data_IF_878004047796
#
_entry.id   IF_878004047796
#
_cell.length_a   1.000
_cell.length_b   1.000
_cell.length_c   1.000
_cell.angle_alpha   90.00
_cell.angle_beta   90.00
_cell.angle_gamma   90.00
#
_symmetry.space_group_name_H-M   'P 1'
#
loop_
_entity.id
_entity.type
_entity.pdbx_description
1 polymer ?
#
# COMPACT_ATOMS: atom_id res chain seq x y z
N UNK A 1 16.61 22.18 9.15
CA UNK A 1 17.88 21.70 8.88
C UNK A 1 17.44 20.22 8.97
N UNK A 2 17.68 19.67 7.77
CA UNK A 2 17.70 18.31 8.16
C UNK A 2 18.48 17.75 9.43
N UNK A 3 18.22 16.38 10.14
CA UNK A 3 19.53 16.14 11.27
C UNK A 3 20.74 15.53 9.88
N UNK A 4 22.09 16.16 10.96
CA UNK A 4 22.96 15.25 10.45
C UNK A 4 22.95 14.03 10.07
N UNK A 5 22.38 12.82 10.49
CA UNK A 5 22.15 11.53 10.78
C UNK A 5 20.65 11.30 11.27
N UNK A 6 20.19 10.34 9.73
CA UNK A 6 18.78 9.71 10.19
C UNK A 6 18.63 9.40 11.59
N UNK A 7 17.35 9.91 12.24
CA UNK A 7 17.16 9.64 13.36
C UNK A 7 15.64 8.52 13.37
N UNK A 8 15.05 7.76 13.78
CA UNK A 8 14.09 6.92 13.93
C UNK A 8 13.59 7.90 15.07
N UNK A 9 12.28 7.74 14.84
CA UNK A 9 10.50 8.36 15.85
C UNK A 9 11.09 7.56 17.30
N UNK A 10 10.81 8.19 18.26
CA UNK A 10 11.20 7.57 19.57
C UNK A 10 10.01 6.68 19.85
N UNK A 11 8.85 6.90 19.32
CA UNK A 11 7.48 5.92 19.47
C UNK A 11 7.59 5.06 18.08
N UNK A 12 8.45 4.56 17.26
CA UNK A 12 8.43 3.86 15.75
C UNK A 12 8.30 2.45 16.60
N UNK A 13 7.13 1.88 15.91
CA UNK A 13 7.26 0.68 15.91
C UNK A 13 7.90 -0.65 15.29
N UNK A 14 9.22 0.23 14.79
CA UNK A 14 10.07 -0.37 13.71
C UNK A 14 11.62 -1.13 14.56
N UNK A 15 11.40 -2.01 14.79
CA UNK A 15 12.57 -2.85 15.56
C UNK A 15 14.27 -2.58 15.44
N UNK A 16 14.32 -2.11 16.29
CA UNK A 16 16.11 -1.27 16.77
C UNK A 16 17.32 -1.73 17.03
N UNK A 17 16.90 -3.18 17.03
CA UNK A 17 18.09 -3.96 17.45
C UNK A 17 19.13 -4.25 16.75
N UNK A 18 20.08 -4.39 16.88
CA UNK A 18 21.46 -4.57 15.55
C UNK A 18 20.88 -5.76 15.20
N UNK A 19 20.15 -6.99 15.49
CA UNK A 19 19.73 -8.26 14.51
C UNK A 19 18.35 -8.09 13.26
N UNK A 20 17.57 -7.20 13.42
CA UNK A 20 16.33 -6.87 13.49
C UNK A 20 16.56 -6.20 12.28
N UNK A 21 17.66 -4.96 12.73
CA UNK A 21 18.29 -4.14 11.22
C UNK A 21 18.99 -5.08 10.45
N UNK A 22 19.76 -5.67 10.83
CA UNK A 22 20.67 -6.38 10.27
C UNK A 22 20.24 -7.75 9.04
N UNK A 23 18.87 -7.85 9.41
CA UNK A 23 17.73 -9.25 8.59
C UNK A 23 17.33 -8.00 8.09
N UNK A 24 16.61 -6.84 8.34
CA UNK A 24 15.86 -5.86 7.05
C UNK A 24 17.05 -5.43 6.08
N UNK A 25 17.49 -5.51 6.22
CA UNK A 25 18.66 -5.27 5.18
C UNK A 25 18.92 -6.49 4.34
N UNK A 26 19.57 -7.74 4.80
CA UNK A 26 19.48 -8.95 4.38
C UNK A 26 18.80 -9.38 3.43
N UNK A 27 17.40 -9.27 3.13
CA UNK A 27 16.21 -9.41 2.32
C UNK A 27 16.07 -8.53 1.31
N UNK A 28 16.79 -7.18 1.22
CA UNK A 28 17.28 -6.26 0.49
C UNK A 28 17.56 -6.63 -0.76
N UNK A 29 17.20 -7.04 -1.61
CA UNK A 29 18.18 -6.69 -3.81
C UNK A 29 18.60 -5.65 -3.79
N UNK A 30 19.62 -5.87 -4.56
CA UNK A 30 20.70 -4.67 -5.02
C UNK A 30 19.23 -4.00 -5.77
N UNK A 31 19.09 -2.60 -5.79
CA UNK A 31 18.55 -1.88 -6.74
C UNK A 31 19.91 -1.96 -8.23
N UNK A 32 19.28 -2.14 -9.82
CA UNK A 32 20.48 -2.17 -10.69
C UNK A 32 20.31 -1.02 -11.57
N UNK A 33 18.84 -0.06 -11.14
CA UNK A 33 18.57 1.15 -11.95
C UNK A 33 17.81 1.24 -11.70
N UNK A 34 17.29 2.75 -12.00
CA UNK A 34 15.95 3.61 -12.25
C UNK A 34 14.89 2.94 -12.71
N UNK A 35 13.63 2.78 -11.95
CA UNK A 35 12.86 2.62 -12.72
C UNK A 35 11.99 3.42 -13.39
N UNK A 36 11.85 3.01 -15.05
CA UNK A 36 10.73 4.29 -15.78
C UNK A 36 9.46 4.35 -15.28
N UNK A 37 9.43 5.68 -14.58
CA UNK A 37 8.58 6.60 -14.59
C UNK A 37 7.63 7.01 -15.46
N UNK A 38 7.01 6.00 -16.46
CA UNK A 38 6.37 6.31 -17.53
C UNK A 38 4.89 5.46 -17.87
N UNK A 39 4.13 6.29 -18.57
CA UNK A 39 2.82 5.31 -18.17
C UNK A 39 2.89 4.34 -18.97
N UNK A 40 3.58 3.94 -20.32
CA UNK A 40 4.16 2.97 -20.85
C UNK A 40 4.36 1.83 -20.17
N UNK A 41 5.71 1.73 -18.99
CA UNK A 41 5.91 1.07 -18.71
C UNK A 41 4.87 0.52 -17.19
N UNK A 42 3.81 1.81 -17.15
CA UNK A 42 2.50 1.23 -15.56
C UNK A 42 1.98 0.16 -16.82
N UNK A 43 1.69 0.53 -18.06
CA UNK A 43 1.05 -0.48 -19.02
C UNK A 43 1.37 -1.99 -19.11
N UNK A 44 3.03 -1.91 -19.00
CA UNK A 44 3.49 -2.93 -19.05
C UNK A 44 3.40 -3.68 -18.16
N UNK A 45 4.10 -3.00 -16.84
CA UNK A 45 3.73 -4.09 -15.27
C UNK A 45 2.42 -4.82 -15.08
N UNK A 46 1.09 -3.81 -15.69
CA UNK A 46 -0.22 -4.22 -15.54
C UNK A 46 -0.21 -5.11 -16.51
N UNK A 47 0.11 -5.57 -17.56
CA UNK A 47 0.13 -6.60 -18.66
C UNK A 47 0.54 -7.62 -18.04
N UNK A 48 2.04 -7.53 -17.45
CA UNK A 48 2.73 -8.41 -17.13
C UNK A 48 1.88 -9.54 -16.13
N UNK A 49 1.12 -8.38 -14.82
CA UNK A 49 0.73 -9.06 -13.90
C UNK A 49 -0.50 -9.87 -14.28
N UNK A 50 -1.33 -9.12 -15.21
CA UNK A 50 -2.62 -9.73 -15.70
C UNK A 50 -2.32 -11.28 -15.87
N UNK A 51 -1.21 -10.98 -17.18
CA UNK A 51 -0.27 -12.59 -17.17
C UNK A 51 -0.33 -13.91 -16.01
N UNK A 52 0.02 -13.22 -14.99
CA UNK A 52 0.73 -14.00 -13.65
C UNK A 52 -1.53 -14.72 -13.11
N UNK A 53 -2.25 -13.45 -13.62
CA UNK A 53 -3.26 -13.75 -13.05
C UNK A 53 -3.98 -14.87 -14.20
N UNK A 54 -3.62 -15.11 -15.12
CA UNK A 54 -4.11 -15.50 -15.81
C UNK A 54 -3.60 -16.74 -15.84
N UNK A 55 -2.70 -17.47 -15.42
CA UNK A 55 -2.06 -18.95 -15.02
C UNK A 55 -2.32 -19.37 -13.40
N UNK A 56 -2.56 -18.14 -12.74
CA UNK A 56 -2.62 -18.92 -11.52
C UNK A 56 -4.31 -18.72 -10.78
N UNK A 57 -5.41 -17.70 -11.89
CA UNK A 57 -6.41 -18.45 -11.36
C UNK A 57 -7.00 -16.79 -10.57
N UNK A 58 -8.38 -16.79 -9.80
CA UNK A 58 -8.52 -15.92 -9.58
C UNK A 58 -7.52 -15.03 -7.69
N UNK A 59 -7.34 -13.80 -7.33
CA UNK A 59 -6.67 -13.93 -6.43
C UNK A 59 -7.22 -12.65 -5.64
N UNK A 60 -6.06 -12.56 -4.49
CA UNK A 60 -6.42 -10.86 -3.81
C UNK A 60 -4.82 -10.09 -4.01
N UNK A 61 -4.66 -9.10 -4.45
CA UNK A 61 -3.31 -8.44 -4.65
C UNK A 61 -3.41 -7.63 -3.42
N UNK A 62 -1.81 -8.22 -3.09
CA UNK A 62 -1.43 -6.89 -1.76
C UNK A 62 0.22 -6.38 -2.57
N UNK A 63 -0.23 -4.70 -2.25
CA UNK A 63 0.64 -4.31 -3.21
C UNK A 63 1.25 -3.19 -1.82
N UNK A 64 2.36 -2.57 -1.89
CA UNK A 64 3.38 -1.72 -0.82
C UNK A 64 3.99 -0.56 -1.51
N UNK A 65 4.06 0.50 -0.77
CA UNK A 65 4.64 2.28 -1.89
C UNK A 65 4.91 2.23 -3.05
N UNK A 66 5.57 2.19 -4.22
CA UNK A 66 5.67 2.09 -5.51
C UNK A 66 4.58 1.16 -6.58
N UNK A 67 5.07 -0.25 -5.89
CA UNK A 67 4.14 -0.81 -6.56
C UNK A 67 2.77 -1.07 -6.50
N UNK A 68 1.96 -0.27 -5.50
CA UNK A 68 0.74 0.46 -5.38
C UNK A 68 0.18 0.99 -6.74
N UNK A 69 1.23 1.48 -7.45
CA UNK A 69 0.69 1.98 -9.21
C UNK A 69 0.48 0.90 -9.87
N UNK A 70 1.48 -0.18 -9.65
CA UNK A 70 1.13 -1.23 -10.29
C UNK A 70 -0.17 -1.79 -9.85
N UNK A 71 -0.64 -2.02 -8.95
CA UNK A 71 -1.85 -3.06 -8.32
C UNK A 71 -2.72 -2.57 -9.21
N UNK A 72 -3.03 -0.78 -9.28
CA UNK A 72 -4.18 -0.73 -10.08
C UNK A 72 -4.21 -0.91 -11.56
N UNK A 73 -3.05 -1.01 -11.91
CA UNK A 73 -2.63 -1.00 -13.48
C UNK A 73 -3.20 -2.90 -13.72
N UNK A 74 -2.68 -3.42 -12.65
CA UNK A 74 -3.03 -5.33 -12.66
C UNK A 74 -4.60 -5.03 -12.66
N UNK A 75 -5.43 -4.52 -11.85
CA UNK A 75 -6.79 -4.93 -11.74
C UNK A 75 -8.01 -4.12 -12.80
N UNK A 76 -7.03 -3.04 -13.67
CA UNK A 76 -7.61 -2.58 -14.47
C UNK A 76 -6.92 -3.44 -16.06
N UNK A 77 -6.68 -4.43 -15.95
CA UNK A 77 -6.48 -5.32 -16.86
C UNK A 77 -6.73 -6.83 -17.21
N UNK A 78 -6.79 -7.02 -15.70
CA UNK A 78 -7.54 -8.61 -15.58
C UNK A 78 -8.82 -8.48 -15.27
N UNK A 79 -10.03 -8.98 -14.95
CA UNK A 79 -11.28 -9.46 -14.04
C UNK A 79 -10.89 -10.59 -13.18
N UNK A 80 -9.43 -10.57 -12.43
CA UNK A 80 -9.24 -11.99 -12.07
C UNK A 80 -8.53 -11.43 -10.36
N UNK A 81 -8.43 -10.34 -10.58
CA UNK A 81 -8.09 -9.67 -9.06
C UNK A 81 -9.77 -8.92 -8.08
N UNK A 82 -9.86 -10.18 -7.34
CA UNK A 82 -11.16 -9.78 -6.39
C UNK A 82 -10.73 -9.13 -5.44
N UNK A 83 -9.69 -8.37 -4.78
CA UNK A 83 -9.26 -7.19 -4.23
C UNK A 83 -8.23 -6.73 -4.45
N UNK A 84 -7.94 -5.79 -3.47
CA UNK A 84 -6.77 -5.05 -3.53
C UNK A 84 -6.12 -4.83 -2.12
N UNK A 85 -5.14 -4.91 -1.25
CA UNK A 85 -5.02 -4.38 -0.19
C UNK A 85 -3.77 -3.49 -0.56
N UNK A 86 -3.58 -2.14 -0.01
CA UNK A 86 -2.78 -1.35 -0.39
C UNK A 86 -2.11 -0.76 0.87
N UNK A 87 -0.59 -0.83 1.06
CA UNK A 87 -0.15 -0.53 2.43
C UNK A 87 0.33 0.60 1.61
N UNK A 88 0.46 1.99 1.64
CA UNK A 88 1.03 3.54 1.80
C UNK A 88 1.31 3.33 0.30
N UNK A 89 0.10 3.21 -0.56
CA UNK A 89 0.44 3.49 -2.01
C UNK A 89 0.88 5.01 -2.66
N UNK A 90 2.16 4.96 -3.45
CA UNK A 90 2.61 5.80 -3.21
C UNK A 90 2.48 6.90 -4.57
N UNK A 91 1.21 6.28 -5.30
CA UNK A 91 0.54 6.96 -6.19
C UNK A 91 -0.79 6.36 -6.09
N UNK A 92 -2.47 6.82 -6.66
CA UNK A 92 -3.37 6.33 -6.87
C UNK A 92 -3.94 6.80 -8.39
N UNK A 93 -4.69 5.73 -9.40
CA UNK A 93 -4.85 6.12 -10.41
C UNK A 93 -6.37 6.98 -10.74
N UNK A 94 -6.35 7.86 -11.39
CA UNK A 94 -7.60 9.10 -11.76
C UNK A 94 -8.34 9.41 -12.60
N UNK A 95 -9.52 9.16 -13.01
CA UNK A 95 -10.37 9.16 -14.50
C UNK A 95 -9.88 10.43 -15.09
N UNK A 96 -9.18 10.64 -16.48
CA UNK A 96 -8.58 11.86 -17.04
C UNK A 96 -10.06 12.54 -17.17
N UNK A 97 -11.61 12.22 -17.18
CA UNK A 97 -12.65 12.95 -17.31
C UNK A 97 -12.80 13.77 -15.98
N UNK A 98 -12.31 13.12 -14.89
CA UNK A 98 -12.80 13.85 -13.42
C UNK A 98 -11.11 13.77 -12.27
N UNK A 99 -10.47 14.46 -13.27
CA UNK A 99 -9.13 14.51 -12.10
C UNK A 99 -9.74 15.30 -10.95
N UNK A 100 -8.94 14.71 -10.13
CA UNK A 100 -8.96 14.57 -8.74
C UNK A 100 -8.46 16.41 -8.51
N UNK A 101 -9.20 16.93 -7.36
CA UNK A 101 -9.10 18.05 -6.63
C UNK A 101 -7.47 18.49 -6.83
N UNK A 102 -6.93 19.55 -6.50
CA UNK A 102 -5.20 20.13 -6.85
C UNK A 102 -4.84 19.76 -5.44
N UNK A 103 -3.85 19.41 -4.81
CA UNK A 103 -2.70 18.87 -3.58
C UNK A 103 -1.93 20.10 -4.00
N UNK A 104 -1.51 21.15 -3.23
CA UNK A 104 -0.55 22.13 -3.84
C UNK A 104 0.50 21.08 -2.79
N UNK A 105 1.83 21.12 -3.89
CA UNK A 105 3.07 20.73 -3.02
C UNK A 105 4.02 21.84 -2.79
N UNK A 106 5.13 21.74 -1.41
CA UNK A 106 6.01 22.88 -1.32
C UNK A 106 7.17 23.33 -2.53
N UNK A 107 7.44 22.43 -3.05
CA UNK A 107 8.35 22.34 -3.96
C UNK A 107 8.00 21.73 -5.52
N UNK A 108 8.65 22.50 -6.44
CA UNK A 108 8.20 22.03 -8.15
C UNK A 108 8.84 20.40 -8.08
N UNK A 109 9.85 19.78 -7.61
CA UNK A 109 9.89 18.32 -7.68
C UNK A 109 9.31 17.71 -6.85
N UNK A 110 8.43 17.96 -5.91
CA UNK A 110 7.58 17.13 -5.36
C UNK A 110 6.07 17.39 -6.26
N UNK A 111 5.98 18.51 -6.69
CA UNK A 111 4.86 18.41 -7.54
C UNK A 111 4.74 17.36 -8.68
N UNK A 112 5.75 17.60 -9.45
CA UNK A 112 6.38 16.78 -10.70
C UNK A 112 5.70 15.26 -10.27
N UNK A 113 6.60 14.60 -9.19
CA UNK A 113 6.47 13.47 -8.96
C UNK A 113 5.11 13.15 -8.13
N UNK A 114 4.47 13.64 -7.78
CA UNK A 114 3.09 13.63 -7.13
C UNK A 114 2.39 13.94 -8.46
N UNK A 115 2.17 14.41 -9.67
CA UNK A 115 1.33 14.55 -10.21
C UNK A 115 0.15 13.23 -10.02
N UNK A 116 -0.77 13.73 -9.95
CA UNK A 116 -1.84 12.36 -10.30
C UNK A 116 -1.59 11.36 -11.53
N UNK A 117 -2.04 9.93 -11.25
CA UNK A 117 -1.69 9.05 -12.19
C UNK A 117 -3.51 8.83 -12.96
N UNK A 118 -3.18 9.48 -14.31
CA UNK A 118 -4.77 9.87 -15.13
C UNK A 118 -4.43 8.97 -15.94
N UNK A 119 -5.78 8.16 -15.78
CA UNK A 119 -6.21 6.71 -16.91
C UNK A 119 -7.46 6.99 -17.67
N UNK A 120 -8.24 6.70 -18.64
CA UNK A 120 -9.23 6.57 -19.29
C UNK A 120 -10.42 6.26 -18.41
N UNK A 121 -11.92 7.11 -18.12
CA UNK A 121 -12.44 7.03 -17.16
C UNK A 121 -12.89 4.79 -17.43
N UNK A 122 -13.25 4.68 -18.93
CA UNK A 122 -13.48 3.23 -19.14
C UNK A 122 -12.39 2.04 -18.66
N UNK A 123 -11.26 2.10 -18.57
CA UNK A 123 -10.30 1.68 -17.74
C UNK A 123 -10.61 1.63 -15.93
N UNK A 124 -10.62 2.67 -15.48
CA UNK A 124 -10.42 3.05 -13.94
C UNK A 124 -11.57 2.63 -13.62
N UNK A 125 -13.10 2.36 -14.29
CA UNK A 125 -14.10 1.59 -13.99
C UNK A 125 -14.00 0.07 -13.63
N UNK A 126 -13.02 -0.23 -14.03
CA UNK A 126 -12.62 -1.66 -13.61
C UNK A 126 -12.28 -1.46 -11.62
N UNK A 127 -11.61 -1.30 -11.22
CA UNK A 127 -11.51 -0.77 -9.84
C UNK A 127 -12.80 -0.35 -8.60
N UNK A 128 -13.64 0.04 -9.28
CA UNK A 128 -15.30 0.25 -8.76
C UNK A 128 -16.17 -1.30 -8.81
N UNK A 129 -15.36 -1.97 -9.17
CA UNK A 129 -15.88 -3.29 -9.33
C UNK A 129 -15.14 -4.57 -8.12
N UNK A 130 -14.42 -3.68 -7.92
CA UNK A 130 -13.72 -5.01 -6.28
C UNK A 130 -13.46 -4.39 -5.15
N UNK A 131 -13.23 -4.50 -4.31
CA UNK A 131 -13.25 -4.29 -2.86
C UNK A 131 -11.38 -3.71 -2.66
N UNK A 132 -11.55 -2.59 -2.23
CA UNK A 132 -9.73 -2.09 -1.95
C UNK A 132 -9.76 -1.52 -0.59
N UNK A 133 -9.21 -1.99 0.06
CA UNK A 133 -8.59 -1.40 1.18
C UNK A 133 -7.19 -0.93 0.93
N UNK A 134 -6.82 0.50 1.59
CA UNK A 134 -5.87 1.32 1.71
C UNK A 134 -5.23 1.58 3.31
N UNK A 135 -4.29 1.09 3.45
CA UNK A 135 -3.81 1.33 5.12
C UNK A 135 -2.60 2.25 4.97
N UNK A 136 -2.50 3.68 5.98
CA UNK A 136 -1.35 4.65 6.35
C UNK A 136 -1.10 4.55 7.43
N UNK A 137 0.33 4.15 7.61
CA UNK A 137 1.13 4.06 8.99
C UNK A 137 0.92 5.87 9.78
N UNK A 138 2.03 5.84 10.50
CA UNK A 138 1.95 7.22 11.65
C UNK A 138 2.85 8.31 10.89
N UNK A 139 3.29 9.85 11.43
CA UNK A 139 4.13 10.19 11.22
C UNK A 139 4.44 10.97 9.80
N UNK A 140 2.95 10.87 9.21
CA UNK A 140 2.51 11.48 7.75
C UNK A 140 2.68 13.02 8.16
N UNK A 141 2.91 14.05 7.42
CA UNK A 141 3.00 15.61 8.23
C UNK A 141 1.56 16.18 7.30
N UNK A 142 0.14 16.81 8.21
CA UNK A 142 -0.46 17.27 7.54
C UNK A 142 -0.11 19.15 6.60
N UNK A 143 0.97 19.30 7.18
CA UNK A 143 1.41 20.47 6.72
C UNK A 143 2.58 20.50 4.99
N UNK A 144 2.52 20.92 4.34
CA UNK A 144 2.98 21.02 3.58
C UNK A 144 5.01 21.30 3.85
N UNK A 145 5.73 20.44 3.16
CA UNK A 145 7.18 20.58 3.86
C UNK A 145 8.76 20.81 2.71
N UNK A 146 9.33 21.88 3.14
CA UNK A 146 10.61 21.69 2.08
C UNK A 146 11.39 20.54 1.93
N UNK A 147 10.73 19.52 3.05
CA UNK A 147 12.08 18.10 2.85
C UNK A 147 10.58 17.00 1.84
N UNK A 148 11.67 16.61 0.88
CA UNK A 148 11.10 15.76 -0.29
C UNK A 148 10.12 14.81 -0.22
N UNK A 149 10.62 13.57 0.92
CA UNK A 149 9.68 12.61 1.49
C UNK A 149 8.74 13.00 2.21
N UNK A 150 8.70 13.88 3.26
CA UNK A 150 7.53 14.33 3.80
C UNK A 150 6.62 14.86 3.54
N UNK A 151 6.79 16.02 2.41
CA UNK A 151 5.77 16.15 1.31
C UNK A 151 4.99 15.19 0.46
N UNK A 152 5.72 14.49 -0.03
CA UNK A 152 6.00 13.26 -0.99
C UNK A 152 4.64 12.26 -0.41
N UNK A 153 4.96 12.06 1.01
CA UNK A 153 3.94 11.48 2.09
C UNK A 153 2.32 11.60 2.50
N UNK A 154 3.16 12.81 2.65
CA UNK A 154 1.47 14.57 2.81
C UNK A 154 0.89 13.35 1.51
N UNK A 155 1.56 14.27 0.47
CA UNK A 155 0.63 14.48 -0.66
C UNK A 155 -0.12 12.91 -0.99
N UNK A 156 0.59 11.63 -0.74
CA UNK A 156 0.15 10.64 -1.42
C UNK A 156 -1.49 10.01 -0.34
N UNK A 157 -1.18 10.87 1.00
CA UNK A 157 -2.82 10.30 1.96
C UNK A 157 -3.72 11.01 1.61
N UNK A 158 -3.05 12.29 0.91
CA UNK A 158 -4.79 13.12 0.68
C UNK A 158 -5.17 12.67 -0.74
N UNK A 159 -4.03 11.74 -1.85
CA UNK A 159 -4.37 11.50 -3.27
C UNK A 159 -5.37 9.92 -2.34
N UNK A 160 -4.57 9.20 -1.53
CA UNK A 160 -5.26 8.46 -1.40
C UNK A 160 -6.94 8.56 -0.74
N UNK A 161 -6.86 9.75 0.45
CA UNK A 161 -8.59 9.94 0.53
C UNK A 161 -9.34 10.61 -0.50
N UNK A 162 -8.94 11.20 -1.48
CA UNK A 162 -9.74 11.45 -2.38
C UNK A 162 -9.83 10.33 -3.53
N UNK A 163 -8.94 9.49 -4.01
CA UNK A 163 -9.32 7.96 -4.22
C UNK A 163 -10.19 7.02 -3.75
N UNK A 164 -10.13 7.51 -2.70
CA UNK A 164 -11.25 6.32 -2.05
C UNK A 164 -12.45 6.92 -2.20
N UNK A 165 -12.65 8.37 -2.08
CA UNK A 165 -14.30 9.22 -2.34
C UNK A 165 -14.42 8.86 -3.08
N UNK A 166 -14.06 9.15 -4.23
CA UNK A 166 -14.04 9.11 -5.79
C UNK A 166 -14.28 7.23 -6.24
N UNK A 167 -13.59 6.47 -5.86
CA UNK A 167 -14.49 5.02 -6.04
C UNK A 167 -15.65 4.99 -5.39
N UNK A 168 -15.84 5.44 -4.70
CA UNK A 168 -17.19 5.22 -4.00
C UNK A 168 -18.42 6.44 -4.17
N UNK A 169 -18.06 7.57 -4.71
CA UNK A 169 -18.78 8.05 -5.27
C UNK A 169 -18.99 7.40 -6.74
N UNK A 170 -18.54 6.32 -7.18
CA UNK A 170 -18.86 5.64 -8.56
C UNK A 170 -19.61 4.20 -7.91
N UNK A 171 -19.75 4.19 -6.77
CA UNK A 171 -20.76 2.63 -6.24
C UNK A 171 -19.67 1.84 -6.24
N UNK A 172 -18.43 2.19 -5.80
CA UNK A 172 -16.94 1.40 -5.46
C UNK A 172 -17.52 0.93 -4.03
N UNK A 173 -16.21 0.14 -3.69
CA UNK A 173 -16.57 -0.46 -2.23
C UNK A 173 -15.03 -0.19 -1.66
N UNK A 174 -14.06 0.86 -1.36
CA UNK A 174 -12.82 1.61 -1.02
C UNK A 174 -13.17 1.94 0.45
N UNK A 175 -11.95 1.38 0.90
CA UNK A 175 -11.88 1.77 2.77
C UNK A 175 -10.29 2.07 2.71
N UNK A 176 -10.17 3.57 3.39
CA UNK A 176 -8.84 3.72 3.62
C UNK A 176 -8.52 3.69 5.31
N UNK A 177 -7.94 3.33 5.86
CA UNK A 177 -7.60 3.06 7.17
C UNK A 177 -6.11 4.03 7.48
N UNK A 178 -6.48 4.85 8.21
CA UNK A 178 -5.00 5.71 9.08
C UNK A 178 -4.95 5.58 10.35
N UNK A 179 -3.73 4.31 10.52
CA UNK A 179 -3.60 3.90 11.72
C UNK A 179 -3.58 4.69 13.00
N UNK A 180 -3.47 6.15 13.33
CA UNK A 180 -3.52 6.95 14.30
C UNK A 180 -4.64 7.09 14.37
N UNK A 181 -5.91 7.16 13.37
CA UNK A 181 -7.19 7.58 13.99
C UNK A 181 -7.99 6.33 14.67
N UNK A 182 -7.13 5.25 14.77
CA UNK A 182 -7.64 4.04 15.55
C UNK A 182 -7.11 4.13 16.74
N UNK A 183 -5.98 4.78 17.12
CA UNK A 183 -4.69 5.02 18.12
C UNK A 183 -3.68 3.64 18.08
N UNK A 184 -3.83 3.50 17.18
CA UNK A 184 -2.57 2.69 16.24
C UNK A 184 -1.32 3.46 16.15
N UNK A 185 -0.49 3.79 16.60
CA UNK A 185 0.76 5.33 16.92
C UNK A 185 2.42 4.55 16.60
N UNK A 186 3.05 4.67 15.74
CA UNK A 186 4.79 4.93 15.65
C UNK A 186 4.90 3.89 14.52
N UNK A 187 3.76 3.36 13.52
CA UNK A 187 3.65 2.73 12.32
C UNK A 187 4.69 3.18 11.03
N UNK A 188 5.92 2.97 10.86
CA UNK A 188 6.27 3.11 9.62
C UNK A 188 6.05 2.71 8.19
N UNK A 189 6.50 3.26 7.62
CA UNK A 189 6.14 2.88 6.05
C UNK A 189 5.58 1.20 5.63
N UNK A 190 6.68 0.79 6.04
CA UNK A 190 6.85 -0.27 6.54
C UNK A 190 6.02 -1.40 7.53
N UNK A 191 4.42 -0.86 7.60
CA UNK A 191 3.57 -1.21 8.70
C UNK A 191 4.24 -2.85 9.02
N UNK A 192 3.91 -3.65 7.90
CA UNK A 192 3.92 -5.33 7.78
C UNK A 192 5.93 -5.87 8.89
N UNK A 193 6.86 -4.95 8.91
CA UNK A 193 7.61 -5.27 9.56
C UNK A 193 8.09 -4.83 10.90
N UNK A 194 6.74 -3.70 11.35
CA UNK A 194 6.98 -3.36 12.51
C UNK A 194 6.74 -4.24 13.66
N UNK A 195 6.90 -4.30 15.07
CA UNK A 195 6.67 -4.96 15.89
C UNK A 195 5.37 -5.19 16.24
N UNK A 196 3.80 -3.73 15.73
CA UNK A 196 3.05 -4.47 16.11
C UNK A 196 2.06 -4.91 15.05
N UNK A 197 2.91 -5.81 13.95
CA UNK A 197 2.47 -6.21 12.40
C UNK A 197 1.39 -7.21 12.74
N UNK A 198 1.31 -7.89 13.74
CA UNK A 198 0.30 -8.92 13.72
C UNK A 198 -1.11 -8.45 14.00
N UNK A 199 -1.20 -7.18 14.82
CA UNK A 199 -2.35 -5.86 14.89
C UNK A 199 -2.79 -5.67 13.76
N UNK A 200 -1.69 -5.16 13.22
CA UNK A 200 -1.43 -4.40 11.51
C UNK A 200 -2.55 -5.99 10.50
N UNK A 201 -2.03 -6.89 10.43
CA UNK A 201 -2.37 -8.10 9.94
C UNK A 201 -4.28 -8.57 10.37
N UNK A 202 -4.05 -8.01 12.02
CA UNK A 202 -5.68 -7.99 12.32
C UNK A 202 -6.58 -7.26 11.92
N UNK A 203 -6.15 -6.08 11.12
CA UNK A 203 -7.13 -5.39 10.16
C UNK A 203 -7.54 -5.39 9.26
N UNK A 204 -6.57 -6.35 8.26
CA UNK A 204 -6.79 -6.84 7.20
C UNK A 204 -7.34 -8.16 7.22
N UNK A 205 -7.34 -8.75 8.12
CA UNK A 205 -7.94 -10.20 8.09
C UNK A 205 -9.60 -10.04 8.15
N UNK A 206 -9.56 -9.08 9.33
CA UNK A 206 -11.24 -8.78 9.79
C UNK A 206 -11.78 -8.25 8.66
N UNK A 207 -11.23 -6.95 7.99
CA UNK A 207 -11.66 -7.04 6.58
C UNK A 207 -11.87 -7.77 5.33
N UNK A 208 -11.25 -8.80 5.17
CA UNK A 208 -11.30 -9.79 4.46
C UNK A 208 -12.92 -10.81 5.06
N UNK A 209 -12.94 -11.06 6.00
CA UNK A 209 -13.64 -11.64 6.63
C UNK A 209 -15.10 -10.59 6.56
N UNK A 210 -15.08 -9.51 6.49
CA UNK A 210 -16.31 -8.40 6.42
C UNK A 210 -16.47 -8.43 4.76
N UNK A 211 -15.54 -8.39 4.07
CA UNK A 211 -15.73 -8.39 2.22
C UNK A 211 -16.11 -10.15 1.89
N UNK A 212 -16.19 -10.97 2.68
CA UNK A 212 -15.91 -12.79 2.18
C UNK A 212 -15.00 -12.87 1.19
N UNK A 213 -14.03 -12.55 1.45
CA UNK A 213 -12.76 -13.07 0.79
C UNK A 213 -11.93 -13.95 1.78
N UNK A 214 -12.23 -14.06 2.62
CA UNK A 214 -11.48 -15.05 3.48
C UNK A 214 -11.59 -16.73 3.17
N UNK A 215 -12.15 -17.03 2.39
CA UNK A 215 -12.43 -18.52 1.92
C UNK A 215 -13.39 -19.49 2.33
N UNK A 216 -13.61 -18.78 3.55
CA UNK A 216 -14.37 -19.57 4.60
C UNK A 216 -16.00 -19.49 4.14
N UNK A 217 -16.72 -20.22 4.19
CA UNK A 217 -18.28 -20.46 3.63
C UNK A 217 -18.76 -20.60 5.26
N UNK A 218 -19.35 -20.11 5.78
CA UNK A 218 -19.96 -20.02 7.19
C UNK A 218 -20.76 -20.95 7.61
N UNK A 219 -21.12 -21.66 8.51
CA UNK A 219 -20.51 -22.42 9.61
C UNK A 219 -18.63 -22.62 9.17
N UNK A 220 -17.64 -22.18 9.62
CA UNK A 220 -16.15 -22.83 9.44
C UNK A 220 -16.26 -24.39 9.70
N UNK A 221 -16.37 -25.44 8.56
CA UNK A 221 -15.93 -26.19 8.74
C UNK A 221 -14.16 -27.02 8.35
N UNK A 222 -13.77 -26.48 8.27
CA UNK A 222 -12.30 -26.29 7.42
C UNK A 222 -11.17 -26.29 9.01
N UNK A 223 -9.95 -27.00 8.62
CA UNK A 223 -9.14 -27.37 9.51
C UNK A 223 -8.89 -25.61 10.25
N UNK A 224 -8.98 -25.44 11.42
CA UNK A 224 -8.36 -24.23 12.27
C UNK A 224 -7.13 -23.66 11.41
N UNK A 225 -7.26 -22.34 11.61
CA UNK A 225 -5.98 -21.79 11.31
C UNK A 225 -5.32 -22.19 11.71
N UNK A 226 -3.31 -22.21 10.96
CA UNK A 226 -2.72 -22.73 11.04
C UNK A 226 -2.10 -22.06 11.81
N UNK A 227 -1.85 -22.54 13.51
CA UNK A 227 -1.12 -21.57 14.64
C UNK A 227 0.17 -21.85 14.11
N UNK A 228 0.63 -20.05 13.68
CA UNK A 228 2.18 -19.84 13.49
C UNK A 228 2.76 -19.89 14.82
N UNK A 229 3.80 -21.23 14.80
CA UNK A 229 4.26 -21.40 16.03
C UNK A 229 5.02 -19.44 15.99
N UNK A 230 4.87 -19.09 16.99
CA UNK A 230 5.12 -17.64 17.81
C UNK A 230 6.37 -17.28 18.10
N UNK A 231 7.24 -18.24 18.19
CA UNK A 231 8.63 -17.95 18.34
C UNK A 231 8.59 -19.51 16.91
N UNK A 232 9.96 -18.43 15.86
CA UNK A 232 11.27 -19.38 15.74
C UNK A 232 12.52 -19.50 16.57
N UNK A 233 12.81 -20.29 17.50
CA UNK A 233 14.11 -20.41 18.10
C UNK A 233 14.84 -20.20 17.23
N UNK A 234 15.88 -19.32 17.33
CA UNK A 234 17.26 -18.83 17.08
C UNK A 234 18.20 -19.81 17.16
N UNK A 235 18.18 -20.34 16.53
CA UNK A 235 19.19 -21.63 17.28
C UNK A 235 20.65 -20.70 16.82
N UNK A 236 21.64 -20.39 17.95
CA UNK A 236 22.48 -19.93 17.97
C UNK A 236 23.83 -20.48 17.21
N UNK A 237 23.58 -20.08 15.86
CA UNK A 237 25.13 -20.64 15.52
C UNK A 237 26.60 -20.23 16.27
N UNK A 238 26.94 -21.32 17.06
CA UNK A 238 28.03 -21.37 17.12
C UNK A 238 29.22 -20.92 16.11
#
# INVERSE_FOLDING_TARGET
MAPDKPTIYPDSQFPVSGAAVDQFFRQQTPDTGDEPSTAEFRLFMGKTGAVLFDRIGDGILITHSNSGQYGWEIAMATNKVRAIVAYEPGACAFPNEEPPADVPAKTEAVAARMYPRMVPMARWQALTKIPILIVFGDHISDEPSEVFNVDVWRIALERARQFVAQINAHGGDATLIELPKLGIHGNTHAAFADKNNLEILGLMTKWFAEKKLDGYEHPHTGPAPLELPMSIPLETAK
#
